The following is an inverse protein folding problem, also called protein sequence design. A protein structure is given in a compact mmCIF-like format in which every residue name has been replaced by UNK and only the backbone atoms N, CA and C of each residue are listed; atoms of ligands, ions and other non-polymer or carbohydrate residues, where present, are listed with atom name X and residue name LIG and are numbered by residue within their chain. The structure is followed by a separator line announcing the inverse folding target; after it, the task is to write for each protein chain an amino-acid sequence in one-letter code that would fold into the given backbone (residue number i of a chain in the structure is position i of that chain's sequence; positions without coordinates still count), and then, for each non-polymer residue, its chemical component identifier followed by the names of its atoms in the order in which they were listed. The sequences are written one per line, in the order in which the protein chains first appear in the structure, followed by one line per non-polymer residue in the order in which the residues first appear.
data_IF_041332128616
#
_entry.id   IF_041332128616
#
_cell.length_a   1.000
_cell.length_b   1.000
_cell.length_c   1.000
_cell.angle_alpha   90.00
_cell.angle_beta   90.00
_cell.angle_gamma   90.00
#
_symmetry.space_group_name_H-M   'P 1'
#
loop_
_entity.id
_entity.type
_entity.pdbx_description
1 polymer ?
#
# COMPACT_ATOMS: atom_id res chain seq x y z
N UNK A 1 82.62 -24.02 33.63
CA UNK A 1 81.35 -22.60 34.46
C UNK A 1 81.24 -21.43 33.43
N UNK A 2 79.91 -21.59 32.73
CA UNK A 2 79.23 -20.70 31.28
C UNK A 2 78.15 -21.00 31.64
N UNK A 3 77.06 -19.89 32.56
CA UNK A 3 75.72 -19.81 32.79
C UNK A 3 75.64 -19.81 31.12
N UNK A 4 74.53 -20.19 30.84
CA UNK A 4 73.74 -19.72 29.28
C UNK A 4 72.49 -18.81 30.26
N UNK A 5 72.06 -17.63 29.51
CA UNK A 5 70.93 -16.82 29.81
C UNK A 5 69.81 -17.48 28.86
N UNK A 6 68.53 -17.76 29.07
CA UNK A 6 67.74 -18.31 28.02
C UNK A 6 66.83 -16.72 28.07
N UNK A 7 67.14 -16.12 27.17
CA UNK A 7 65.99 -14.84 26.52
C UNK A 7 64.11 -15.78 26.11
N UNK A 8 63.35 -15.90 27.24
CA UNK A 8 62.04 -16.02 26.80
C UNK A 8 61.55 -14.95 25.75
N UNK A 9 61.15 -14.84 24.37
CA UNK A 9 60.47 -14.40 24.20
C UNK A 9 58.93 -14.24 24.22
N UNK A 10 58.29 -13.32 25.13
CA UNK A 10 57.13 -13.27 25.01
C UNK A 10 55.85 -12.63 23.75
N UNK A 11 55.90 -13.44 23.18
CA UNK A 11 54.84 -13.37 21.77
C UNK A 11 53.79 -12.29 22.19
N UNK A 12 53.50 -11.23 21.97
CA UNK A 12 52.47 -10.65 22.50
C UNK A 12 51.09 -10.81 21.61
N UNK A 13 50.35 -11.83 21.11
CA UNK A 13 49.35 -11.58 20.37
C UNK A 13 48.16 -10.92 20.50
N UNK A 14 48.40 -9.65 19.71
CA UNK A 14 47.13 -8.71 19.55
C UNK A 14 46.09 -9.05 18.60
N UNK A 15 45.50 -8.91 19.64
CA UNK A 15 43.94 -9.79 19.13
C UNK A 15 43.24 -7.88 18.51
N UNK A 16 43.12 -7.99 16.91
CA UNK A 16 42.39 -7.20 16.87
C UNK A 16 40.84 -7.16 16.39
N UNK A 17 40.02 -6.61 17.48
CA UNK A 17 38.73 -6.44 17.44
C UNK A 17 38.04 -5.97 16.21
N UNK A 18 37.33 -6.52 15.09
CA UNK A 18 36.58 -5.99 14.76
C UNK A 18 35.50 -5.48 14.92
N UNK A 19 35.21 -4.13 15.09
CA UNK A 19 33.97 -4.13 15.31
C UNK A 19 33.19 -4.15 14.00
N UNK A 20 32.46 -5.01 13.41
CA UNK A 20 31.35 -5.18 12.88
C UNK A 20 30.32 -4.17 12.99
N UNK A 21 30.12 -3.18 12.34
CA UNK A 21 28.75 -2.57 11.84
C UNK A 21 28.22 -3.29 11.93
N UNK A 22 26.73 -3.23 12.91
CA UNK A 22 25.55 -3.86 12.69
C UNK A 22 25.10 -3.06 12.17
N UNK A 23 24.24 -3.43 10.60
CA UNK A 23 23.42 -2.84 10.29
C UNK A 23 22.10 -3.33 10.83
N UNK A 24 21.38 -2.24 11.84
CA UNK A 24 19.90 -2.45 12.28
C UNK A 24 19.04 -2.87 10.82
N UNK A 25 18.32 -3.33 10.78
CA UNK A 25 17.67 -3.61 9.69
C UNK A 25 16.60 -2.72 10.07
N UNK A 26 16.18 -2.39 8.72
CA UNK A 26 15.24 -0.48 8.40
C UNK A 26 14.09 -0.63 8.93
N UNK A 27 13.63 -0.42 9.94
CA UNK A 27 12.22 -0.99 10.40
C UNK A 27 11.32 -0.73 9.11
N UNK A 28 10.96 -1.73 9.05
CA UNK A 28 9.62 -1.32 7.53
C UNK A 28 8.48 -0.52 8.56
N UNK A 29 8.24 0.71 8.12
CA UNK A 29 7.02 1.43 8.98
C UNK A 29 6.15 0.88 8.45
N UNK A 30 5.36 0.05 9.34
CA UNK A 30 3.69 -0.40 9.36
C UNK A 30 2.94 0.99 8.74
N UNK A 31 2.60 0.40 7.48
CA UNK A 31 1.88 1.19 6.48
C UNK A 31 0.61 0.67 6.98
N UNK A 32 0.06 1.91 7.97
CA UNK A 32 -1.44 0.89 8.48
C UNK A 32 -2.24 2.05 8.36
N UNK A 33 -1.87 3.56 7.60
CA UNK A 33 -3.02 4.27 7.26
C UNK A 33 -3.02 4.33 5.17
N UNK A 34 -3.96 5.02 4.93
CA UNK A 34 -4.13 4.91 3.52
C UNK A 34 -5.40 6.37 3.07
N UNK A 35 -5.22 6.39 1.96
CA UNK A 35 -5.41 7.89 1.71
C UNK A 35 -6.31 7.35 0.46
N UNK A 36 -7.40 7.85 0.04
CA UNK A 36 -8.53 7.69 -1.04
C UNK A 36 -8.29 9.17 -2.03
N UNK A 37 -7.81 8.98 -3.01
CA UNK A 37 -7.65 9.90 -4.14
C UNK A 37 -8.36 9.12 -5.55
N UNK A 38 -8.67 10.35 -6.08
CA UNK A 38 -9.27 10.81 -6.92
C UNK A 38 -8.77 11.80 -8.62
N UNK A 39 -8.54 11.38 -9.19
CA UNK A 39 -8.20 12.80 -10.57
C UNK A 39 -8.59 13.94 -9.99
N UNK A 40 -8.01 14.86 -10.19
CA UNK A 40 -8.45 16.32 -9.98
C UNK A 40 -9.12 17.07 -10.86
N UNK A 41 -9.87 16.26 -12.04
CA UNK A 41 -10.95 16.71 -12.75
C UNK A 41 -12.14 16.44 -12.28
N UNK A 42 -12.11 15.56 -10.75
CA UNK A 42 -13.43 15.59 -10.30
C UNK A 42 -13.80 16.87 -9.22
N UNK A 43 -14.70 16.70 -9.31
CA UNK A 43 -15.25 18.10 -8.50
C UNK A 43 -15.32 17.80 -7.08
N UNK A 44 -16.04 16.38 -6.45
CA UNK A 44 -16.28 15.67 -5.34
C UNK A 44 -14.62 16.13 -4.35
N UNK A 45 -14.55 16.64 -3.32
CA UNK A 45 -13.63 16.38 -2.49
C UNK A 45 -14.11 16.30 -1.12
N UNK A 46 -15.40 15.33 -0.92
CA UNK A 46 -15.82 14.47 0.08
C UNK A 46 -16.59 13.17 -0.43
N UNK A 47 -16.54 12.24 0.44
CA UNK A 47 -17.03 10.57 -0.26
C UNK A 47 -17.80 10.10 1.24
N UNK A 48 -18.92 9.77 1.13
CA UNK A 48 -19.23 8.69 2.69
C UNK A 48 -18.83 7.65 2.39
N UNK A 49 -18.59 6.82 3.72
CA UNK A 49 -17.65 6.01 3.61
C UNK A 49 -18.46 4.61 2.85
N UNK A 50 -19.88 4.92 3.40
CA UNK A 50 -20.63 3.67 2.47
C UNK A 50 -20.91 3.84 1.18
N UNK A 51 -21.07 5.11 0.34
CA UNK A 51 -20.47 5.23 -1.18
C UNK A 51 -19.25 4.58 -1.22
N UNK A 52 -18.14 5.03 -0.76
CA UNK A 52 -17.13 4.49 -0.76
C UNK A 52 -17.30 2.71 -1.01
N UNK A 53 -17.72 2.35 -0.06
CA UNK A 53 -18.33 1.02 -0.12
C UNK A 53 -18.76 0.00 -1.19
N UNK A 54 -19.59 0.96 -1.49
CA UNK A 54 -20.33 0.69 -2.61
C UNK A 54 -19.72 0.68 -3.83
N UNK A 55 -18.87 1.51 -4.13
CA UNK A 55 -18.04 1.80 -5.10
C UNK A 55 -17.06 0.70 -5.55
N UNK A 56 -16.48 0.87 -3.86
CA UNK A 56 -15.55 -0.91 -4.31
C UNK A 56 -16.05 -2.30 -4.30
N UNK A 57 -17.49 -1.86 -4.16
CA UNK A 57 -18.47 -3.71 -4.00
C UNK A 57 -18.96 -3.59 -5.16
N UNK A 58 -18.84 -2.47 -6.35
CA UNK A 58 -19.26 -2.60 -7.49
C UNK A 58 -21.07 -2.12 -8.00
N UNK A 59 -21.39 -1.85 -6.61
CA UNK A 59 -23.13 -1.46 -6.15
C UNK A 59 -22.96 -0.07 -6.86
N UNK A 60 -22.07 0.87 -7.31
CA UNK A 60 -22.27 2.44 -7.23
C UNK A 60 -21.13 2.41 -8.24
N UNK A 61 -21.74 3.01 -10.11
CA UNK A 61 -21.04 2.77 -11.14
C UNK A 61 -20.90 4.05 -11.54
N UNK A 62 -21.36 5.47 -11.06
CA UNK A 62 -21.57 6.65 -11.44
C UNK A 62 -21.39 7.57 -10.99
N UNK A 63 -20.62 8.62 -11.12
CA UNK A 63 -20.37 9.78 -10.04
C UNK A 63 -21.31 10.51 -10.40
N UNK A 64 -22.17 11.66 -9.53
CA UNK A 64 -23.26 12.66 -9.26
C UNK A 64 -23.26 13.19 -10.50
N UNK A 65 -22.41 13.68 -11.40
CA UNK A 65 -22.22 14.46 -12.97
C UNK A 65 -22.97 12.73 -14.03
N UNK A 66 -22.87 11.66 -13.36
CA UNK A 66 -23.18 10.68 -14.84
C UNK A 66 -22.43 9.93 -15.29
N UNK A 67 -20.88 10.26 -15.44
CA UNK A 67 -19.89 9.79 -15.69
C UNK A 67 -19.21 8.56 -14.89
N UNK A 68 -18.45 7.87 -15.50
CA UNK A 68 -18.47 6.37 -15.56
C UNK A 68 -17.45 6.15 -13.79
N UNK A 69 -17.70 5.60 -12.82
CA UNK A 69 -17.03 5.64 -11.93
C UNK A 69 -15.89 3.99 -12.28
N UNK A 70 -14.31 4.98 -12.08
CA UNK A 70 -13.53 3.60 -12.47
C UNK A 70 -12.78 3.11 -11.11
N UNK A 71 -12.93 2.25 -10.10
CA UNK A 71 -12.19 1.86 -8.96
C UNK A 71 -11.23 1.35 -9.25
N UNK A 72 -10.11 1.68 -8.49
CA UNK A 72 -8.52 0.91 -8.28
C UNK A 72 -8.74 0.21 -7.47
N UNK A 73 -8.01 -1.05 -7.50
CA UNK A 73 -7.75 -1.85 -6.50
C UNK A 73 -5.94 -2.05 -6.42
N UNK A 74 -5.42 -1.93 -5.23
CA UNK A 74 -4.36 -2.80 -4.76
C UNK A 74 -4.11 -4.44 -5.17
N UNK A 75 -3.15 -5.59 -5.14
CA UNK A 75 -2.87 -6.87 -4.96
C UNK A 75 -3.48 -6.86 -4.12
N UNK A 76 -4.10 -8.02 -3.41
CA UNK A 76 -4.24 -8.77 -2.25
C UNK A 76 -3.34 -9.20 -1.27
N UNK A 77 -2.02 -8.70 -1.72
CA UNK A 77 -0.37 -8.82 -0.59
C UNK A 77 -0.53 -7.58 -0.12
N UNK A 78 -0.67 -5.95 -0.82
CA UNK A 78 -0.68 -5.29 -0.12
C UNK A 78 -1.42 -5.12 1.20
N UNK A 79 -0.39 -4.20 2.25
CA UNK A 79 -0.82 -4.21 3.61
C UNK A 79 -1.90 -2.93 3.19
N UNK A 80 -2.03 -1.90 2.54
CA UNK A 80 -2.67 -0.67 2.31
C UNK A 80 -4.20 -1.62 2.03
N UNK A 81 -4.02 -2.58 0.94
CA UNK A 81 -5.59 -3.34 0.68
C UNK A 81 -6.43 -3.82 1.73
N UNK A 82 -5.13 -4.64 2.61
CA UNK A 82 -6.03 -5.17 3.93
C UNK A 82 -6.67 -4.33 4.92
N UNK A 83 -5.87 -3.00 4.86
CA UNK A 83 -6.25 -2.14 6.09
C UNK A 83 -7.83 -1.22 5.16
N UNK A 84 -7.80 -1.12 4.11
CA UNK A 84 -8.95 -1.02 3.31
C UNK A 84 -10.19 -1.57 3.40
N UNK A 85 -9.55 -2.56 2.44
CA UNK A 85 -10.56 -3.81 3.34
C UNK A 85 -11.85 -4.02 4.36
N UNK A 86 -10.92 -4.12 5.50
CA UNK A 86 -10.70 -4.49 6.84
C UNK A 86 -12.22 -2.86 6.85
N UNK A 87 -11.11 -1.55 6.50
CA UNK A 87 -11.87 -0.89 7.58
C UNK A 87 -12.85 0.23 6.86
N UNK A 88 -13.11 0.10 5.15
CA UNK A 88 -14.33 0.77 4.42
C UNK A 88 -14.98 -0.45 3.90
N UNK A 89 -14.71 -1.50 3.57
CA UNK A 89 -15.80 -2.87 2.99
C UNK A 89 -15.88 -3.27 4.47
N UNK A 90 -15.65 -3.39 5.68
CA UNK A 90 -15.57 -4.44 6.84
C UNK A 90 -15.65 -6.09 6.40
N UNK A 91 -14.71 -5.94 5.81
CA UNK A 91 -14.86 -7.63 5.09
C UNK A 91 -12.94 -7.95 6.03
N UNK A 92 -13.18 -9.10 5.76
CA UNK A 92 -11.55 -9.79 5.62
C UNK A 92 -11.17 -10.17 4.37
N UNK A 93 -10.03 -10.09 3.91
CA UNK A 93 -9.39 -10.19 3.15
C UNK A 93 -10.46 -11.75 2.03
N UNK A 94 -10.33 -12.74 2.30
CA UNK A 94 -10.95 -13.89 2.28
C UNK A 94 -12.42 -14.01 1.69
N UNK A 95 -13.30 -12.67 2.53
CA UNK A 95 -14.48 -12.77 2.53
C UNK A 95 -14.61 -11.82 1.09
N UNK A 96 -13.77 -10.42 1.46
CA UNK A 96 -13.65 -10.02 -0.23
C UNK A 96 -13.63 -10.85 -1.62
N UNK A 97 -12.61 -11.61 -1.44
CA UNK A 97 -12.29 -12.48 -2.25
C UNK A 97 -13.43 -13.60 -2.90
N UNK A 98 -14.48 -13.73 -1.17
CA UNK A 98 -15.28 -14.94 -1.74
C UNK A 98 -16.50 -14.01 -2.39
N UNK A 99 -16.79 -12.97 -2.01
CA UNK A 99 -17.69 -11.50 -2.60
C UNK A 99 -17.87 -11.53 -3.87
N UNK A 100 -16.29 -11.15 -4.63
CA UNK A 100 -15.94 -10.99 -6.53
C UNK A 100 -16.47 -12.44 -6.68
N UNK A 101 -15.58 -13.32 -6.41
CA UNK A 101 -16.47 -14.93 -6.55
C UNK A 101 -17.36 -14.95 -7.14
N UNK A 102 -18.07 -14.63 -6.22
CA UNK A 102 -19.31 -14.96 -6.29
C UNK A 102 -20.50 -14.14 -7.49
N UNK A 103 -19.85 -12.77 -7.57
CA UNK A 103 -20.69 -11.69 -8.56
C UNK A 103 -19.83 -11.60 -9.66
N UNK A 104 -18.99 -12.13 -9.93
CA UNK A 104 -18.36 -12.55 -11.40
C UNK A 104 -18.97 -14.15 -11.69
N UNK A 105 -19.42 -15.03 -10.86
CA UNK A 105 -19.77 -16.59 -11.35
C UNK A 105 -21.18 -16.21 -11.49
N UNK A 106 -22.05 -15.40 -10.84
CA UNK A 106 -23.56 -14.57 -11.17
C UNK A 106 -23.55 -13.59 -12.60
N UNK A 107 -22.42 -13.50 -12.97
CA UNK A 107 -22.88 -12.65 -14.48
C UNK A 107 -22.77 -11.20 -14.29
N UNK A 108 -22.99 -10.81 -12.91
CA UNK A 108 -23.53 -9.13 -12.60
C UNK A 108 -22.51 -8.77 -12.67
N UNK A 109 -21.63 -8.40 -11.79
CA UNK A 109 -20.23 -7.12 -11.41
C UNK A 109 -18.87 -7.84 -11.74
N UNK A 110 -17.86 -6.77 -12.49
CA UNK A 110 -16.88 -7.00 -12.81
C UNK A 110 -15.94 -6.04 -11.14
N UNK A 111 -15.01 -6.83 -11.04
CA UNK A 111 -13.64 -6.78 -9.37
C UNK A 111 -13.27 -4.99 -10.28
N UNK A 112 -12.88 -4.32 -8.94
CA UNK A 112 -12.05 -3.48 -9.76
C UNK A 112 -10.48 -3.57 -10.11
N UNK A 113 -10.17 -3.10 -11.10
CA UNK A 113 -8.70 -3.20 -12.01
C UNK A 113 -7.90 -3.35 -10.32
N UNK A 114 -6.73 -4.12 -10.88
CA UNK A 114 -5.78 -4.29 -9.74
C UNK A 114 -4.26 -3.76 -10.45
N UNK A 115 -3.62 -3.33 -9.31
CA UNK A 115 -2.45 -2.53 -9.65
C UNK A 115 -1.39 -2.93 -8.24
N UNK A 116 0.16 -3.18 -8.36
CA UNK A 116 1.16 -3.66 -7.40
C UNK A 116 1.41 -2.67 -6.80
N UNK A 117 1.82 -1.68 -7.40
CA UNK A 117 2.47 -0.58 -6.46
C UNK A 117 1.51 0.65 -6.18
N UNK A 118 1.86 1.28 -5.68
CA UNK A 118 1.26 2.74 -5.59
C UNK A 118 1.52 3.71 -6.66
N UNK A 119 2.77 3.44 -7.15
CA UNK A 119 2.77 4.62 -8.13
C UNK A 119 2.05 4.33 -9.54
N UNK A 120 2.47 2.62 -9.47
CA UNK A 120 1.20 2.09 -10.79
C UNK A 120 -0.56 2.93 -10.41
N UNK A 121 -1.09 2.96 -9.53
CA UNK A 121 -2.58 3.36 -8.96
C UNK A 121 -2.39 4.71 -9.13
N UNK A 122 -0.91 5.40 -8.85
CA UNK A 122 -1.17 7.08 -8.96
C UNK A 122 -1.15 7.40 -10.72
N UNK A 123 -0.16 7.00 -11.10
CA UNK A 123 -0.21 6.97 -12.17
C UNK A 123 -1.56 6.43 -13.50
N UNK A 124 -2.03 5.91 -12.90
CA UNK A 124 -3.60 5.42 -13.47
C UNK A 124 -4.58 6.34 -13.13
N UNK A 125 -4.80 6.97 -11.94
CA UNK A 125 -5.59 8.43 -11.47
C UNK A 125 -5.46 9.13 -12.16
N UNK A 126 -4.02 9.58 -12.39
CA UNK A 126 -3.56 10.84 -13.14
C UNK A 126 -3.94 10.88 -14.57
N UNK A 127 -3.80 9.62 -14.87
CA UNK A 127 -4.41 9.33 -16.83
C UNK A 127 -6.39 9.32 -16.49
N UNK A 128 -6.78 9.24 -15.57
CA UNK A 128 -7.89 8.85 -15.94
C UNK A 128 -9.43 9.30 -15.03
N UNK A 129 -9.74 10.44 -15.84
CA UNK A 129 -10.35 11.48 -15.18
C UNK A 129 -11.71 10.84 -13.96
N UNK A 130 -12.17 9.85 -14.45
CA UNK A 130 -13.64 8.76 -13.95
C UNK A 130 -12.76 7.64 -12.46
N UNK A 131 -11.67 8.00 -12.58
CA UNK A 131 -10.92 7.06 -11.69
C UNK A 131 -10.82 7.33 -10.25
N UNK A 132 -11.19 6.34 -9.59
CA UNK A 132 -11.31 6.10 -8.00
C UNK A 132 -10.35 4.93 -6.72
N UNK A 133 -9.43 5.47 -6.58
CA UNK A 133 -8.51 4.33 -5.67
C UNK A 133 -8.17 5.49 -4.08
N UNK A 134 -7.15 4.38 -4.06
CA UNK A 134 -6.80 4.38 -2.13
C UNK A 134 -5.19 4.19 -2.88
N UNK A 135 -4.01 4.97 -1.48
CA UNK A 135 -2.56 4.55 -1.41
C UNK A 135 -2.44 4.75 -0.24
N UNK A 136 -0.88 4.17 -0.33
CA UNK A 136 -0.65 4.28 1.49
C UNK A 136 -0.64 6.00 1.71
N UNK A 137 -0.66 6.44 3.06
CA UNK A 137 -0.91 8.01 3.53
C UNK A 137 0.61 8.21 3.12
N UNK A 138 1.93 7.60 2.94
CA UNK A 138 2.52 8.60 3.21
C UNK A 138 3.02 8.70 1.58
N UNK A 139 2.06 8.19 0.94
CA UNK A 139 2.49 8.54 -0.94
C UNK A 139 2.42 10.05 -1.56
N UNK A 140 3.38 9.95 -2.13
CA UNK A 140 3.82 11.36 -2.78
C UNK A 140 2.19 11.57 -4.08
N UNK A 141 1.53 12.53 -3.91
CA UNK A 141 0.67 12.77 -4.83
C UNK A 141 1.24 13.34 -6.31
N UNK A 142 0.93 12.91 -7.21
CA UNK A 142 1.33 13.78 -8.56
C UNK A 142 0.30 15.31 -8.82
N UNK A 143 0.63 16.22 -9.53
CA UNK A 143 -0.48 17.38 -9.68
C UNK A 143 -1.76 17.04 -10.38
N UNK A 144 -2.21 15.66 -10.90
CA UNK A 144 -3.33 15.55 -11.51
C UNK A 144 -4.23 14.77 -10.40
N UNK A 145 -3.38 14.34 -9.39
CA UNK A 145 -4.05 13.24 -8.27
C UNK A 145 -3.86 14.27 -7.18
N UNK A 146 -5.80 14.39 -6.11
CA UNK A 146 -5.73 15.00 -4.68
C UNK A 146 -6.87 14.06 -4.24
N UNK A 147 -6.72 14.28 -2.56
CA UNK A 147 -7.23 13.16 -1.85
C UNK A 147 -8.92 13.60 -1.98
N UNK A 148 -9.79 12.78 -1.79
CA UNK A 148 -11.16 12.57 -1.28
C UNK A 148 -10.82 12.33 0.11
N UNK A 149 -11.80 13.64 0.59
CA UNK A 149 -11.66 13.20 2.07
C UNK A 149 -13.46 12.42 2.54
N UNK A 150 -12.45 11.04 3.08
CA UNK A 150 -13.84 10.18 4.01
C UNK A 150 -14.68 11.53 5.01
N UNK A 151 -16.01 11.40 5.27
CA UNK A 151 -17.20 11.24 6.10
C UNK A 151 -17.65 10.75 7.09
#
# INVERSE_FOLDING_TARGET
MRRGVQHRLIAIAAVLLVLRPSSAPAQAKSQTGYKIIVNTSQTANTIDKAVLADIFQGKSTRWHDGSRIVPVDHSTQSPVRVTFTREVLGLSMPAAMSYWMRQVSGGGLRPPMVKETDEDVLAFVASNSGSIAYVSEDADLPAAVKVLKIQ
#
